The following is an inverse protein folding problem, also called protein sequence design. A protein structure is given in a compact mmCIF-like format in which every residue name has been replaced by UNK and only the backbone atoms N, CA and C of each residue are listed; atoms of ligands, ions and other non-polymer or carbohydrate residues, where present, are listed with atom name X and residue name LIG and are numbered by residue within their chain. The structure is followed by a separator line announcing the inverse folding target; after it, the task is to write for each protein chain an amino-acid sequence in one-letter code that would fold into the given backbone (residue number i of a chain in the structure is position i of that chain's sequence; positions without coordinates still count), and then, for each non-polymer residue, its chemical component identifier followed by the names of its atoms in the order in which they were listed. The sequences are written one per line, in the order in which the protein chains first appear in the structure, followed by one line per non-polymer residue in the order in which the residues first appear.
data_IF_291562688180
#
_entry.id   IF_291562688180
#
_cell.length_a   1.000
_cell.length_b   1.000
_cell.length_c   1.000
_cell.angle_alpha   90.00
_cell.angle_beta   90.00
_cell.angle_gamma   90.00
#
_symmetry.space_group_name_H-M   'P 1'
#
loop_
_entity.id
_entity.type
_entity.pdbx_description
1 polymer ?
#
# COMPACT_ATOMS: atom_id res chain seq x y z
N UNK A 1 9.76 -22.50 23.63
CA UNK A 1 8.69 -22.00 22.91
C UNK A 1 8.65 -20.61 22.30
N UNK A 2 8.90 -20.84 20.77
CA UNK A 2 8.75 -19.37 20.33
C UNK A 2 7.64 -18.84 19.75
N UNK A 3 7.52 -17.88 20.44
CA UNK A 3 5.83 -17.16 19.99
C UNK A 3 6.02 -16.56 18.57
N UNK A 4 5.74 -16.80 17.90
CA UNK A 4 5.43 -15.86 16.44
C UNK A 4 4.88 -14.69 16.45
N UNK A 5 5.82 -13.76 16.68
CA UNK A 5 6.15 -12.51 16.72
C UNK A 5 5.95 -12.01 15.42
N UNK A 6 4.14 -12.50 14.69
CA UNK A 6 3.64 -11.17 13.80
C UNK A 6 3.74 -9.74 14.36
N UNK A 7 4.31 -9.17 13.83
CA UNK A 7 4.08 -7.75 14.11
C UNK A 7 2.54 -7.51 14.46
N UNK A 8 2.10 -6.86 14.90
CA UNK A 8 0.60 -5.98 15.02
C UNK A 8 0.39 -5.57 13.64
N UNK A 9 1.04 -5.04 13.34
CA UNK A 9 1.09 -4.42 11.58
C UNK A 9 0.92 -5.50 10.74
N UNK A 10 1.68 -6.64 10.14
CA UNK A 10 1.41 -7.94 9.92
C UNK A 10 0.07 -8.59 9.87
N UNK A 11 -0.66 -8.10 10.61
CA UNK A 11 -1.86 -8.87 11.26
C UNK A 11 -2.89 -7.64 10.77
N UNK A 12 -2.38 -6.28 10.63
CA UNK A 12 -3.51 -5.28 10.22
C UNK A 12 -3.31 -5.50 8.18
N UNK A 13 -2.13 -6.00 7.74
CA UNK A 13 -1.80 -6.01 6.48
C UNK A 13 -2.68 -7.02 5.84
N UNK A 14 -2.64 -8.22 6.52
CA UNK A 14 -3.62 -9.29 6.29
C UNK A 14 -4.72 -8.94 6.89
N UNK A 15 -5.30 -8.28 7.30
CA UNK A 15 -6.85 -7.88 7.43
C UNK A 15 -7.18 -6.98 5.72
N UNK A 16 -6.24 -6.24 5.60
CA UNK A 16 -6.51 -5.31 4.70
C UNK A 16 -6.20 -5.58 3.15
N UNK A 17 -5.19 -6.96 3.23
CA UNK A 17 -5.09 -7.99 1.95
C UNK A 17 -6.65 -8.87 1.46
N UNK A 18 -6.98 -9.02 2.81
CA UNK A 18 -8.34 -9.68 3.38
C UNK A 18 -9.69 -9.24 2.28
N UNK A 19 -9.76 -7.93 2.94
CA UNK A 19 -10.49 -7.18 2.52
C UNK A 19 -10.59 -6.46 1.18
N UNK A 20 -9.35 -6.62 0.45
CA UNK A 20 -8.93 -6.36 -0.72
C UNK A 20 -9.23 -7.04 -1.95
N UNK A 21 -9.29 -8.02 -1.55
CA UNK A 21 -9.13 -9.38 -2.55
C UNK A 21 -11.03 -9.80 -2.38
N UNK A 22 -11.41 -9.68 -1.38
CA UNK A 22 -12.62 -10.01 -1.39
C UNK A 22 -13.72 -8.92 -1.99
N UNK A 23 -13.32 -7.79 -1.96
CA UNK A 23 -13.54 -6.67 -2.89
C UNK A 23 -13.72 -6.92 -4.54
N UNK A 24 -12.33 -7.28 -4.53
CA UNK A 24 -11.93 -7.02 -6.35
C UNK A 24 -12.87 -8.27 -6.72
N UNK A 25 -12.70 -9.40 -6.01
CA UNK A 25 -14.02 -10.80 -6.38
C UNK A 25 -15.15 -10.33 -6.24
N UNK A 26 -15.71 -9.98 -5.51
CA UNK A 26 -16.97 -9.13 -5.63
C UNK A 26 -17.49 -8.46 -6.89
N UNK A 27 -16.63 -7.48 -6.82
CA UNK A 27 -16.77 -6.23 -8.33
C UNK A 27 -17.00 -7.31 -9.55
N UNK A 28 -15.82 -7.94 -9.21
CA UNK A 28 -15.87 -8.95 -10.93
C UNK A 28 -17.29 -9.80 -11.04
N UNK A 29 -17.68 -10.40 -9.77
CA UNK A 29 -19.14 -10.80 -9.71
C UNK A 29 -20.31 -10.14 -9.99
N UNK A 30 -20.18 -9.08 -9.38
CA UNK A 30 -21.15 -7.73 -10.03
C UNK A 30 -21.37 -7.67 -11.55
N UNK A 31 -20.03 -7.16 -11.87
CA UNK A 31 -19.80 -6.87 -13.45
C UNK A 31 -20.63 -8.50 -14.32
N UNK A 32 -20.52 -9.58 -14.07
CA UNK A 32 -20.75 -10.66 -14.83
C UNK A 32 -22.48 -10.21 -14.48
N UNK A 33 -22.96 -10.39 -13.11
CA UNK A 33 -24.25 -10.59 -13.03
C UNK A 33 -25.17 -9.19 -13.56
N UNK A 34 -24.39 -8.08 -14.42
CA UNK A 34 -24.81 -7.41 -15.24
C UNK A 34 -24.77 -8.01 -16.67
N UNK A 35 -23.63 -7.99 -16.62
CA UNK A 35 -24.05 -9.10 -18.15
C UNK A 35 -24.92 -10.25 -18.22
N UNK A 36 -25.18 -10.56 -17.33
CA UNK A 36 -26.04 -12.12 -17.81
C UNK A 36 -27.50 -11.85 -17.65
N UNK A 37 -28.28 -11.95 -18.97
CA UNK A 37 -29.23 -11.37 -19.43
C UNK A 37 -30.56 -12.24 -19.02
N UNK A 38 -30.00 -13.36 -18.41
CA UNK A 38 -30.84 -13.99 -17.64
C UNK A 38 -31.62 -14.02 -16.20
N UNK A 39 -32.70 -13.94 -15.35
CA UNK A 39 -32.97 -13.94 -14.31
C UNK A 39 -32.50 -15.04 -13.42
N UNK A 40 -32.49 -16.14 -13.83
CA UNK A 40 -31.79 -17.27 -13.45
C UNK A 40 -30.35 -17.14 -13.04
N UNK A 41 -29.87 -16.90 -13.91
CA UNK A 41 -28.14 -16.60 -14.00
C UNK A 41 -27.52 -15.45 -12.56
N UNK A 42 -28.18 -14.57 -12.95
CA UNK A 42 -28.76 -14.02 -11.84
C UNK A 42 -28.54 -13.91 -10.24
N UNK A 43 -29.71 -14.60 -10.39
CA UNK A 43 -30.25 -15.51 -9.11
C UNK A 43 -29.07 -16.27 -8.24
N UNK A 44 -28.45 -16.98 -9.15
CA UNK A 44 -27.68 -17.94 -8.58
C UNK A 44 -26.25 -17.15 -8.17
N UNK A 45 -25.73 -15.94 -9.44
CA UNK A 45 -24.65 -15.17 -9.25
C UNK A 45 -24.58 -14.17 -7.88
N UNK A 46 -25.97 -13.60 -7.53
CA UNK A 46 -26.34 -12.98 -6.28
C UNK A 46 -26.06 -13.80 -4.90
N UNK A 47 -26.61 -15.50 -4.91
CA UNK A 47 -25.83 -16.27 -3.67
C UNK A 47 -24.30 -16.51 -3.78
N UNK A 48 -23.53 -16.61 -5.12
CA UNK A 48 -22.44 -16.89 -4.85
C UNK A 48 -22.02 -15.49 -3.83
N UNK A 49 -21.89 -14.35 -4.72
CA UNK A 49 -21.59 -13.01 -4.05
C UNK A 49 -22.12 -13.08 -2.64
N UNK A 50 -23.00 -13.70 -1.54
CA UNK A 50 -23.47 -13.41 -0.65
C UNK A 50 -22.70 -14.20 0.59
N UNK A 51 -22.36 -15.59 -0.67
CA UNK A 51 -21.65 -16.57 -0.03
C UNK A 51 -19.96 -15.91 0.44
N UNK A 52 -19.46 -15.19 -0.88
CA UNK A 52 -17.99 -14.30 -0.76
C UNK A 52 -18.08 -13.88 0.62
N UNK A 53 -19.44 -12.79 0.91
CA UNK A 53 -19.50 -11.58 2.01
C UNK A 53 -19.48 -12.95 3.31
N UNK A 54 -19.99 -13.67 3.86
CA UNK A 54 -20.02 -14.80 4.64
C UNK A 54 -18.52 -15.01 4.92
N UNK A 55 -18.38 -15.76 3.91
CA UNK A 55 -17.07 -16.35 3.79
C UNK A 55 -15.44 -14.75 4.51
N UNK A 56 -15.57 -13.74 3.61
CA UNK A 56 -14.87 -12.52 4.24
C UNK A 56 -15.31 -12.55 5.84
N UNK A 57 -16.57 -12.27 6.53
CA UNK A 57 -16.68 -11.78 7.91
C UNK A 57 -15.68 -13.56 8.34
N UNK A 58 -16.56 -14.65 7.89
CA UNK A 58 -15.60 -15.52 8.85
C UNK A 58 -13.89 -15.48 8.88
N UNK A 59 -13.40 -15.62 7.50
CA UNK A 59 -11.98 -15.52 7.66
C UNK A 59 -11.88 -13.91 8.68
N UNK A 60 -12.41 -12.76 8.86
CA UNK A 60 -12.08 -11.48 9.64
C UNK A 60 -12.10 -12.14 11.07
N UNK A 61 -12.71 -12.92 11.49
CA UNK A 61 -13.08 -13.55 12.66
C UNK A 61 -12.04 -14.28 13.30
N UNK A 62 -11.40 -15.22 12.39
CA UNK A 62 -9.99 -16.05 12.39
C UNK A 62 -8.99 -15.30 12.51
N UNK A 63 -8.77 -14.06 11.69
CA UNK A 63 -7.29 -13.55 11.96
C UNK A 63 -7.14 -12.87 13.44
N UNK A 64 -5.65 -13.06 14.04
CA UNK A 64 -5.36 -12.53 15.07
C UNK A 64 -5.52 -10.97 14.97
N UNK A 65 -5.82 -10.58 14.63
CA UNK A 65 -5.93 -8.92 14.58
C UNK A 65 -6.21 -8.18 16.19
N UNK A 66 -5.62 -7.72 17.01
CA UNK A 66 -6.19 -7.12 18.13
C UNK A 66 -6.57 -5.46 18.13
N UNK A 67 -7.53 -5.03 18.77
CA UNK A 67 -7.87 -3.23 18.47
C UNK A 67 -6.40 -2.39 18.37
N UNK A 68 -5.08 -3.13 19.54
CA UNK A 68 -4.20 -2.29 19.71
C UNK A 68 -3.30 -2.52 18.59
N UNK A 69 -3.51 -3.32 17.43
CA UNK A 69 -2.53 -3.83 16.40
C UNK A 69 -3.46 -2.61 15.42
N UNK A 70 -4.80 -2.88 15.31
CA UNK A 70 -5.49 -1.70 14.50
C UNK A 70 -5.36 -0.23 15.04
N UNK A 71 -5.03 0.03 16.43
CA UNK A 71 -4.82 1.67 16.28
C UNK A 71 -3.55 1.88 16.13
N UNK A 72 -2.06 1.08 16.51
CA UNK A 72 -0.42 0.97 15.95
C UNK A 72 -0.91 1.47 14.40
N UNK A 73 -1.47 0.62 13.67
CA UNK A 73 -1.22 0.80 12.22
C UNK A 73 -2.03 1.82 11.74
N UNK A 74 -3.06 2.44 12.14
CA UNK A 74 -3.68 3.56 11.83
C UNK A 74 -3.15 4.60 12.05
N UNK A 75 -1.95 4.57 13.46
CA UNK A 75 -0.45 5.55 13.30
C UNK A 75 -0.18 5.50 12.51
N UNK A 76 0.47 4.59 11.82
CA UNK A 76 1.66 4.09 11.20
C UNK A 76 0.94 4.20 9.30
N UNK A 77 1.79 5.46 8.89
CA UNK A 77 1.59 6.22 7.56
C UNK A 77 1.12 7.55 7.18
N UNK A 78 0.72 7.98 8.86
CA UNK A 78 -0.04 9.31 9.00
C UNK A 78 0.60 10.58 8.39
N UNK A 79 2.38 10.03 8.33
CA UNK A 79 3.28 11.22 7.66
C UNK A 79 2.33 11.41 6.28
N UNK A 80 3.05 13.13 5.77
CA UNK A 80 2.20 13.55 4.70
C UNK A 80 3.87 14.06 4.01
N UNK A 81 4.16 13.23 3.13
CA UNK A 81 5.47 13.27 2.60
C UNK A 81 5.19 14.26 1.30
N UNK A 82 5.85 15.49 1.12
CA UNK A 82 5.63 16.65 0.24
C UNK A 82 6.90 16.71 -0.32
N UNK A 83 7.12 16.22 -1.73
CA UNK A 83 7.81 16.31 -3.00
C UNK A 83 9.02 17.94 -2.74
N UNK A 84 10.53 17.64 -2.76
CA UNK A 84 11.33 18.93 -2.69
C UNK A 84 11.08 19.46 -4.60
N UNK A 85 10.46 20.57 -4.70
CA UNK A 85 10.35 20.52 -6.16
C UNK A 85 11.56 21.28 -6.76
N UNK A 86 12.91 21.56 -5.88
CA UNK A 86 14.01 21.97 -6.68
C UNK A 86 14.84 20.79 -7.46
N UNK A 87 14.52 19.73 -6.95
CA UNK A 87 14.74 18.38 -7.46
C UNK A 87 13.92 18.13 -8.86
N UNK A 88 14.80 18.57 -10.09
CA UNK A 88 13.72 18.42 -11.28
C UNK A 88 13.89 17.17 -12.08
N UNK A 89 12.81 16.73 -12.63
CA UNK A 89 12.83 15.73 -13.45
C UNK A 89 12.57 14.42 -12.52
N UNK A 90 11.94 13.39 -13.28
CA UNK A 90 11.24 11.75 -12.34
C UNK A 90 12.98 11.40 -11.37
N UNK A 91 12.54 10.95 -10.27
CA UNK A 91 13.64 10.17 -9.46
C UNK A 91 13.05 8.52 -9.34
N UNK A 92 14.10 7.86 -10.09
CA UNK A 92 13.83 6.51 -10.33
C UNK A 92 14.80 5.67 -9.97
N UNK A 93 14.58 4.47 -9.39
CA UNK A 93 15.71 3.58 -8.65
C UNK A 93 17.01 2.93 -9.84
N UNK A 94 15.62 2.55 -10.82
CA UNK A 94 16.68 1.69 -11.81
C UNK A 94 16.72 2.57 -13.30
N UNK A 95 16.47 3.66 -13.58
CA UNK A 95 16.87 4.65 -14.54
C UNK A 95 17.94 5.28 -14.27
N UNK A 96 19.33 5.08 -14.87
CA UNK A 96 20.85 5.58 -14.28
C UNK A 96 20.99 7.08 -14.34
N UNK A 97 20.32 7.55 -15.21
CA UNK A 97 20.28 9.13 -16.00
C UNK A 97 19.15 9.39 -15.07
N UNK A 98 18.06 9.06 -14.94
CA UNK A 98 16.99 9.84 -13.93
C UNK A 98 16.75 9.06 -12.41
N UNK A 99 17.77 9.15 -11.80
CA UNK A 99 17.70 9.31 -10.44
C UNK A 99 18.65 8.59 -9.79
N UNK A 100 19.02 7.03 -10.57
CA UNK A 100 19.66 6.37 -9.46
C UNK A 100 21.11 6.65 -9.26
N UNK A 101 22.12 7.48 -10.09
CA UNK A 101 23.11 8.30 -9.86
C UNK A 101 23.40 8.71 -8.90
N UNK A 102 22.04 10.00 -8.78
CA UNK A 102 21.95 10.82 -7.84
C UNK A 102 21.98 11.05 -6.51
N UNK A 103 20.66 9.47 -6.39
CA UNK A 103 20.32 8.57 -5.68
C UNK A 103 21.70 8.29 -4.88
N UNK A 104 22.77 7.61 -5.50
CA UNK A 104 23.90 6.99 -5.33
C UNK A 104 24.86 8.21 -4.86
N UNK A 105 24.47 9.34 -5.13
CA UNK A 105 25.61 10.09 -4.82
C UNK A 105 25.50 10.82 -3.64
N UNK A 106 23.68 10.89 -3.61
CA UNK A 106 23.16 11.18 -2.39
C UNK A 106 23.13 10.24 -1.05
N UNK A 107 22.90 8.71 -1.49
CA UNK A 107 22.99 7.72 -0.39
C UNK A 107 24.61 7.90 0.22
N UNK A 108 26.02 7.77 -0.90
CA UNK A 108 27.02 7.33 -0.50
C UNK A 108 27.08 5.74 -0.84
N UNK A 109 26.18 5.10 -1.29
CA UNK A 109 25.72 3.37 -1.27
C UNK A 109 25.43 3.20 -2.79
N UNK A 110 26.28 2.59 -3.26
CA UNK A 110 25.94 1.80 -4.78
C UNK A 110 24.60 1.49 -4.48
N UNK A 111 24.25 0.25 -3.57
CA UNK A 111 23.49 -0.84 -3.25
C UNK A 111 21.99 -0.01 -2.34
N UNK A 112 21.92 0.90 -2.49
CA UNK A 112 20.97 1.66 -1.57
C UNK A 112 19.41 0.92 -1.40
N UNK A 113 19.27 0.56 -2.77
CA UNK A 113 18.09 -0.21 -3.27
C UNK A 113 17.97 -1.49 -2.09
N UNK A 114 18.75 -2.38 -2.00
CA UNK A 114 18.80 -3.25 -1.12
C UNK A 114 18.34 -3.18 0.14
N UNK A 115 18.52 -2.28 0.76
CA UNK A 115 17.41 -1.94 1.83
C UNK A 115 16.59 -1.73 1.61
N UNK A 116 15.59 -1.51 0.70
CA UNK A 116 14.08 -0.87 0.77
C UNK A 116 13.38 -1.80 -0.36
N UNK A 117 12.55 -2.50 0.61
CA UNK A 117 11.46 -3.50 0.14
C UNK A 117 10.93 -3.37 -0.48
N UNK A 118 10.65 -2.17 -1.15
CA UNK A 118 9.29 -1.61 -1.62
C UNK A 118 10.07 -1.37 -3.35
N UNK A 119 11.20 -1.41 -3.71
CA UNK A 119 12.16 -2.13 -4.28
C UNK A 119 12.27 -3.22 -4.79
N UNK A 120 11.73 -4.30 -4.24
CA UNK A 120 11.75 -5.30 -4.72
C UNK A 120 10.62 -6.20 -5.26
N UNK A 121 9.14 -4.87 -5.42
CA UNK A 121 7.91 -4.85 -5.67
C UNK A 121 7.78 -4.57 -7.15
N UNK A 122 8.72 -4.67 -8.02
CA UNK A 122 9.11 -3.81 -9.31
C UNK A 122 8.79 -2.69 -9.32
N UNK A 123 9.27 -2.11 -11.19
CA UNK A 123 9.92 -0.80 -12.11
C UNK A 123 8.87 0.15 -11.22
N UNK A 124 7.70 0.07 -11.31
CA UNK A 124 6.76 1.19 -11.30
C UNK A 124 5.83 1.43 -10.02
N UNK A 125 5.57 0.76 -8.96
CA UNK A 125 5.71 0.72 -7.49
C UNK A 125 5.53 1.90 -7.36
N UNK A 126 7.20 2.33 -7.13
CA UNK A 126 8.30 3.34 -6.31
C UNK A 126 8.09 4.71 -7.01
N UNK A 127 7.71 4.53 -8.41
CA UNK A 127 7.15 5.69 -9.21
C UNK A 127 5.80 6.24 -9.15
N UNK A 128 4.64 5.17 -8.61
CA UNK A 128 3.25 5.73 -9.01
C UNK A 128 3.58 6.40 -7.42
N UNK A 129 3.96 5.60 -6.72
CA UNK A 129 3.93 6.18 -4.82
C UNK A 129 4.64 7.61 -5.09
N UNK A 130 5.82 7.57 -5.43
CA UNK A 130 6.12 8.97 -5.70
C UNK A 130 5.72 10.04 -6.46
N UNK A 131 4.68 10.05 -7.42
CA UNK A 131 3.72 10.87 -8.40
C UNK A 131 2.69 10.90 -7.91
N UNK A 132 2.13 10.08 -6.38
CA UNK A 132 0.57 10.54 -5.93
C UNK A 132 1.41 11.46 -4.27
N UNK A 133 2.40 11.88 -4.70
CA UNK A 133 3.79 12.77 -3.56
C UNK A 133 2.98 14.50 -3.57
N UNK A 134 2.06 14.38 -3.29
CA UNK A 134 1.52 16.50 -3.32
C UNK A 134 1.22 16.96 -2.22
N UNK A 135 1.98 16.20 -0.72
CA UNK A 135 1.94 17.36 -0.07
C UNK A 135 0.82 17.48 0.58
N UNK A 136 -0.22 16.40 0.31
CA UNK A 136 -1.59 16.51 1.32
C UNK A 136 -1.94 14.98 1.75
N UNK A 137 -1.80 13.51 1.03
CA UNK A 137 -1.85 12.66 1.30
C UNK A 137 -0.67 11.91 2.07
N UNK A 138 -1.86 11.42 3.14
CA UNK A 138 -0.46 10.38 4.18
C UNK A 138 0.27 9.46 3.07
N UNK A 139 1.53 8.74 4.24
CA UNK A 139 1.46 7.77 3.10
C UNK A 139 0.71 6.48 3.65
N UNK A 140 -0.12 6.23 4.03
CA UNK A 140 -1.20 5.28 3.99
C UNK A 140 -2.04 5.30 3.01
N UNK A 141 -2.58 6.88 2.80
CA UNK A 141 -3.58 6.89 1.20
C UNK A 141 -2.80 6.75 0.46
N UNK A 142 -1.01 6.78 0.28
CA UNK A 142 -0.61 6.66 -0.80
C UNK A 142 -0.19 5.17 -1.44
N UNK A 143 -0.01 4.04 -0.38
CA UNK A 143 -0.30 3.28 -0.25
C UNK A 143 -1.67 2.41 -0.50
N UNK A 144 -2.76 2.85 -0.03
CA UNK A 144 -3.63 2.35 -0.72
C UNK A 144 -3.88 2.78 -2.37
N UNK A 145 -3.91 3.72 -2.64
CA UNK A 145 -3.77 4.16 -4.22
C UNK A 145 -3.19 3.09 -4.69
N UNK A 146 -1.93 2.38 -4.08
CA UNK A 146 -0.76 2.06 -5.43
C UNK A 146 -1.09 0.62 -5.43
N UNK A 147 -1.79 -0.05 -4.43
CA UNK A 147 -2.14 -1.02 -3.96
C UNK A 147 -3.45 -1.46 -4.96
N UNK A 148 -4.17 -0.35 -4.87
CA UNK A 148 -5.57 -0.48 -6.12
C UNK A 148 -5.07 -0.92 -7.52
N UNK A 149 -4.03 -0.25 -8.14
CA UNK A 149 -3.55 -0.45 -9.20
C UNK A 149 -2.67 -1.63 -9.63
N UNK A 150 -2.12 -2.06 -8.17
CA UNK A 150 -0.57 -2.91 -8.63
C UNK A 150 -1.27 -4.66 -7.21
N UNK A 151 -0.30 -4.84 -6.65
CA UNK A 151 -0.80 -6.20 -5.51
C UNK A 151 -1.00 -5.29 -4.22
N UNK A 152 -1.83 -5.53 -3.06
CA UNK A 152 -1.52 -5.27 -1.43
C UNK A 152 0.01 -4.96 -1.58
N UNK A 153 0.66 -4.59 -0.76
CA UNK A 153 1.98 -4.20 -0.32
C UNK A 153 1.92 -3.18 1.69
N UNK A 154 2.53 -3.51 2.34
CA UNK A 154 2.16 -3.32 3.57
C UNK A 154 3.43 -1.58 3.41
N UNK A 155 2.26 -0.96 4.06
CA UNK A 155 2.59 0.64 4.58
C UNK A 155 4.24 0.60 5.17
N UNK A 156 4.74 -0.44 5.96
CA UNK A 156 6.09 0.10 6.12
C UNK A 156 7.06 -0.63 4.78
N UNK A 157 6.69 -0.99 4.07
CA UNK A 157 7.58 -1.18 2.95
C UNK A 157 7.85 0.56 2.14
N UNK A 158 6.59 1.25 2.28
CA UNK A 158 6.19 3.05 1.81
C UNK A 158 6.67 3.65 2.79
N UNK A 159 6.81 3.72 4.36
CA UNK A 159 7.02 4.48 5.65
C UNK A 159 8.97 4.38 4.86
N UNK A 160 9.18 3.16 4.91
CA UNK A 160 10.70 2.80 4.86
C UNK A 160 11.00 3.45 3.85
N UNK A 161 10.67 3.09 2.61
CA UNK A 161 10.72 4.01 0.99
C UNK A 161 11.10 5.61 1.40
N UNK A 162 9.75 6.42 1.58
CA UNK A 162 9.51 7.42 2.09
C UNK A 162 10.75 7.99 3.24
N UNK A 163 11.22 7.74 3.95
CA UNK A 163 12.05 7.54 4.87
C UNK A 163 13.97 7.63 4.51
N UNK A 164 13.81 7.28 3.26
CA UNK A 164 14.86 6.94 2.62
C UNK A 164 14.99 8.05 1.77
N UNK A 165 13.76 8.64 0.75
CA UNK A 165 13.64 9.49 0.47
C UNK A 165 13.64 10.73 1.02
N UNK A 166 13.39 10.85 1.84
CA UNK A 166 13.56 12.15 2.89
C UNK A 166 15.13 12.39 3.35
N UNK A 167 15.57 11.49 3.99
CA UNK A 167 16.84 10.80 4.61
C UNK A 167 18.07 11.53 2.99
N UNK A 168 17.69 11.74 1.69
CA UNK A 168 18.31 12.01 0.42
C UNK A 168 17.79 13.75 0.08
N UNK A 169 16.70 14.05 0.81
CA UNK A 169 16.18 15.13 0.17
C UNK A 169 14.91 15.12 -0.86
N UNK A 170 14.78 14.34 -1.03
CA UNK A 170 13.41 13.51 -1.88
C UNK A 170 12.32 14.13 -1.94
N UNK A 171 11.71 14.32 -0.24
CA UNK A 171 10.87 14.70 0.04
C UNK A 171 10.59 15.31 1.42
N UNK A 172 9.99 15.67 1.89
CA UNK A 172 9.61 15.94 3.71
C UNK A 172 8.82 15.89 3.87
N UNK A 173 8.88 15.07 5.32
CA UNK A 173 7.54 14.32 6.25
C UNK A 173 7.33 15.30 6.63
N UNK A 174 5.79 15.66 6.60
CA UNK A 174 4.89 16.49 7.59
C UNK A 174 4.28 15.36 8.77
N UNK A 175 4.23 15.64 9.92
CA UNK A 175 3.14 15.37 10.68
C UNK A 175 2.04 15.26 10.42
N UNK A 176 0.77 14.61 10.30
CA UNK A 176 -0.44 15.68 10.23
C UNK A 176 -1.02 16.20 11.65
N UNK A 177 -0.76 17.07 11.46
CA UNK A 177 -1.96 18.05 12.57
C UNK A 177 -3.08 18.25 12.62
N UNK A 178 -3.86 17.40 13.07
CA UNK A 178 -5.41 17.42 13.31
C UNK A 178 -5.55 18.75 13.98
N UNK A 179 -6.27 19.88 12.95
CA UNK A 179 -6.73 21.10 13.45
C UNK A 179 -7.79 20.66 14.85
N UNK A 180 -7.51 20.78 16.01
CA UNK A 180 -9.13 20.32 16.76
C UNK A 180 -9.99 21.43 16.19
#
# INVERSE_FOLDING_TARGET
MLRASGSAQSSYDALQFLHLDYAREAEALQSLSDLVGTNAGRGELAKVLATLREEEQIAEQRLPVSPRDIVASTNAGREVPERDMAIRGPVNFYRPEYGRWWLTDKSGHEGFDSKIPLARRGHYVMYEALNFVNGKRTVSEIRDLVSDEFEPIPVEEFSNYFEFLASVGVVKMKVEVHSR
#
